data_IF_489368700085
#
_entry.id   IF_489368700085
#
_cell.length_a   1.000
_cell.length_b   1.000
_cell.length_c   1.000
_cell.angle_alpha   90.00
_cell.angle_beta   90.00
_cell.angle_gamma   90.00
#
_symmetry.space_group_name_H-M   'P 1'
#
loop_
_entity.id
_entity.type
_entity.pdbx_description
1 polymer ?
#
# COMPACT_ATOMS: atom_id res chain seq x y z
N UNK A 1 27.89 19.50 -23.79
CA UNK A 1 27.99 19.57 -22.65
C UNK A 1 26.27 19.69 -22.13
N UNK A 2 25.50 20.78 -22.79
CA UNK A 2 23.97 20.69 -22.30
C UNK A 2 23.35 19.50 -22.44
N UNK A 3 23.81 18.40 -23.61
CA UNK A 3 22.88 17.10 -23.92
C UNK A 3 22.94 16.69 -22.61
N UNK A 4 23.63 16.36 -21.91
CA UNK A 4 24.42 15.14 -20.87
C UNK A 4 23.14 16.10 -19.57
N UNK A 5 23.16 17.05 -19.41
CA UNK A 5 22.39 17.77 -18.26
C UNK A 5 20.92 17.41 -18.40
N UNK A 6 20.33 17.55 -19.96
CA UNK A 6 19.16 17.39 -20.10
C UNK A 6 18.21 15.72 -20.25
N UNK A 7 19.91 14.40 -20.33
CA UNK A 7 19.49 13.39 -20.50
C UNK A 7 19.44 12.66 -18.51
N UNK A 8 20.29 13.59 -17.79
CA UNK A 8 20.20 13.36 -16.25
C UNK A 8 19.22 13.44 -15.64
N UNK A 9 18.02 14.64 -16.48
CA UNK A 9 16.89 15.31 -15.34
C UNK A 9 15.62 14.39 -16.48
N UNK A 10 15.91 13.72 -16.91
CA UNK A 10 14.60 12.87 -17.65
C UNK A 10 14.62 11.20 -16.80
N UNK A 11 15.74 10.91 -16.33
CA UNK A 11 15.55 9.47 -15.42
C UNK A 11 15.92 9.93 -13.56
N UNK A 12 15.37 10.70 -13.20
CA UNK A 12 14.79 10.78 -11.89
C UNK A 12 13.63 10.34 -11.91
N UNK A 13 13.50 8.87 -12.40
CA UNK A 13 12.15 8.22 -12.10
C UNK A 13 12.74 8.33 -10.07
N UNK A 14 11.37 8.36 -10.06
CA UNK A 14 11.28 7.81 -8.23
C UNK A 14 11.49 6.53 -8.19
N UNK A 15 12.37 5.85 -7.83
CA UNK A 15 12.40 4.44 -7.79
C UNK A 15 11.74 4.18 -6.72
N UNK A 16 10.50 3.73 -6.36
CA UNK A 16 9.77 2.95 -5.44
C UNK A 16 10.75 1.88 -4.73
N UNK A 17 11.03 2.05 -3.75
CA UNK A 17 12.16 1.43 -3.05
C UNK A 17 11.49 0.39 -1.70
N UNK A 18 10.65 0.76 -1.13
CA UNK A 18 9.56 0.45 -0.28
C UNK A 18 8.61 0.35 -0.04
N UNK A 19 7.39 -0.65 -0.16
CA UNK A 19 5.90 -0.22 -0.59
C UNK A 19 5.72 -1.13 0.46
N UNK A 20 4.27 -0.30 1.48
CA UNK A 20 3.71 -1.57 2.00
C UNK A 20 2.54 -1.71 1.49
N UNK A 21 2.44 -3.02 1.84
CA UNK A 21 1.16 -4.12 1.62
C UNK A 21 0.46 -4.21 2.43
N UNK A 22 -0.88 -3.61 2.56
CA UNK A 22 -2.31 -3.87 3.41
C UNK A 22 -3.00 -5.53 2.67
N UNK A 23 -3.21 -6.35 3.26
CA UNK A 23 -3.76 -7.50 2.72
C UNK A 23 -4.39 -8.10 4.12
N UNK A 24 -5.26 -9.28 3.97
CA UNK A 24 -5.42 -10.06 4.89
C UNK A 24 -5.32 -11.27 5.49
N UNK A 25 -5.53 -11.09 7.16
CA UNK A 25 -5.31 -12.36 7.63
C UNK A 25 -5.19 -13.86 7.45
N UNK A 26 -6.14 -13.90 6.36
CA UNK A 26 -7.01 -15.50 5.82
C UNK A 26 -6.48 -15.00 4.42
N UNK A 27 -6.47 -16.40 3.51
CA UNK A 27 -6.17 -16.76 1.94
C UNK A 27 -7.39 -16.08 1.20
N UNK A 28 -8.43 -15.90 1.69
CA UNK A 28 -9.77 -16.22 1.20
C UNK A 28 -10.11 -17.50 0.69
N UNK A 29 -11.53 -17.95 -0.34
CA UNK A 29 -11.79 -19.43 -0.32
C UNK A 29 -11.30 -19.71 -1.70
N UNK A 30 -10.63 -18.58 -2.79
CA UNK A 30 -10.30 -18.73 -3.87
C UNK A 30 -8.99 -18.56 -4.27
N UNK A 31 -8.34 -19.56 -4.89
CA UNK A 31 -6.92 -19.19 -4.58
C UNK A 31 -6.28 -18.45 -5.95
N UNK A 32 -7.19 -17.61 -6.49
CA UNK A 32 -6.63 -16.71 -7.25
C UNK A 32 -6.18 -15.46 -6.11
N UNK A 33 -6.83 -15.38 -5.14
CA UNK A 33 -6.08 -14.52 -4.11
C UNK A 33 -4.34 -14.25 -3.31
N UNK A 34 -4.46 -16.08 -3.24
CA UNK A 34 -3.13 -16.20 -2.99
C UNK A 34 -1.79 -15.91 -3.96
N UNK A 35 -2.51 -16.34 -5.34
CA UNK A 35 -1.81 -16.37 -6.77
C UNK A 35 -1.08 -14.62 -6.97
N UNK A 36 -2.49 -14.23 -6.57
CA UNK A 36 -2.12 -12.05 -6.62
C UNK A 36 -1.02 -11.76 -5.24
N UNK A 37 -0.88 -12.74 -4.24
CA UNK A 37 0.12 -12.14 -3.45
C UNK A 37 1.32 -12.82 -4.20
N UNK A 38 1.54 -14.06 -4.58
CA UNK A 38 2.97 -14.28 -4.91
C UNK A 38 3.46 -14.03 -6.17
N UNK A 39 2.58 -13.23 -6.79
CA UNK A 39 2.69 -12.32 -8.14
C UNK A 39 3.19 -11.00 -7.55
N UNK A 40 3.13 -10.94 -6.75
CA UNK A 40 3.80 -9.29 -6.45
C UNK A 40 4.79 -9.33 -5.78
N UNK A 41 4.56 -10.36 -4.55
CA UNK A 41 5.99 -11.32 -3.70
C UNK A 41 7.68 -11.10 -4.98
N UNK A 42 6.76 -11.96 -6.22
CA UNK A 42 7.76 -11.93 -6.98
C UNK A 42 8.45 -10.74 -7.85
N UNK A 43 6.75 -9.82 -8.28
CA UNK A 43 7.95 -8.14 -8.39
C UNK A 43 8.52 -7.49 -7.86
N UNK A 44 8.16 -7.76 -6.27
CA UNK A 44 9.13 -7.08 -5.10
C UNK A 44 10.80 -7.59 -5.35
N UNK A 45 11.22 -8.69 -5.46
CA UNK A 45 12.22 -9.32 -5.74
C UNK A 45 12.73 -8.96 -7.09
N UNK A 46 12.40 -9.27 -7.97
CA UNK A 46 12.73 -8.77 -9.46
C UNK A 46 12.73 -7.27 -9.46
N UNK A 47 12.22 -6.77 -9.05
CA UNK A 47 12.69 -4.81 -9.27
C UNK A 47 13.30 -4.72 -8.10
N UNK A 48 13.82 -5.58 -7.11
CA UNK A 48 14.62 -5.05 -6.02
C UNK A 48 13.56 -4.13 -4.73
N UNK A 49 12.49 -4.22 -4.67
CA UNK A 49 11.53 -3.03 -3.53
C UNK A 49 11.18 -4.20 -2.20
N UNK A 50 11.27 -3.49 -1.19
CA UNK A 50 11.80 -4.15 -0.15
C UNK A 50 10.15 -4.28 0.55
N UNK A 51 9.63 -4.69 1.31
CA UNK A 51 8.32 -4.65 1.60
C UNK A 51 8.23 -4.20 3.08
N UNK A 52 6.86 -3.49 3.40
CA UNK A 52 6.76 -3.62 4.39
C UNK A 52 5.57 -4.00 4.94
N UNK A 53 4.85 -4.68 6.35
CA UNK A 53 3.57 -5.24 6.19
C UNK A 53 3.25 -5.49 7.90
N UNK A 54 2.45 -5.94 8.06
CA UNK A 54 1.55 -6.11 9.26
C UNK A 54 2.46 -7.12 10.64
N UNK A 55 3.58 -7.84 9.38
CA UNK A 55 4.29 -9.01 10.72
C UNK A 55 3.81 -10.26 10.81
N UNK A 56 2.47 -10.57 10.51
CA UNK A 56 1.42 -11.97 10.80
C UNK A 56 2.32 -12.77 9.67
N UNK A 57 2.36 -14.29 9.92
CA UNK A 57 3.01 -15.64 9.54
C UNK A 57 1.14 -15.82 8.54
N UNK A 58 0.28 -15.23 8.72
CA UNK A 58 -1.31 -16.05 8.18
C UNK A 58 -1.71 -15.60 7.15
N UNK A 59 -2.36 -16.07 6.44
CA UNK A 59 -3.00 -15.59 5.41
C UNK A 59 -2.41 -15.06 4.28
N UNK A 60 -2.94 -13.52 3.41
CA UNK A 60 -2.20 -13.11 2.40
C UNK A 60 -1.09 -12.76 3.07
N UNK A 61 -0.74 -12.11 4.23
CA UNK A 61 0.34 -11.35 4.72
C UNK A 61 1.22 -12.73 4.92
N UNK A 62 1.52 -13.89 5.56
CA UNK A 62 2.42 -14.21 5.48
C UNK A 62 2.88 -15.09 4.11
N UNK A 63 1.80 -15.38 3.09
CA UNK A 63 1.99 -15.78 1.55
C UNK A 63 2.93 -14.41 1.44
N UNK A 64 2.85 -13.48 1.37
CA UNK A 64 3.45 -12.31 0.53
C UNK A 64 4.71 -12.40 0.95
N UNK A 65 4.98 -12.41 2.34
CA UNK A 65 6.26 -12.40 2.98
C UNK A 65 7.25 -13.70 2.61
N UNK A 66 6.69 -14.86 3.00
CA UNK A 66 7.14 -16.02 2.67
C UNK A 66 7.76 -16.37 1.15
N UNK A 67 6.83 -15.61 -0.34
CA UNK A 67 7.24 -16.03 -1.42
C UNK A 67 8.65 -14.53 -1.48
N UNK A 68 8.91 -13.17 -0.63
CA UNK A 68 10.10 -12.56 -0.90
C UNK A 68 11.27 -13.09 -0.41
N UNK A 69 10.86 -13.61 0.93
CA UNK A 69 12.07 -14.53 1.68
C UNK A 69 12.71 -15.25 1.27
N UNK A 70 11.79 -16.60 0.61
CA UNK A 70 12.63 -17.51 0.01
C UNK A 70 13.49 -17.21 -1.46
N UNK A 71 13.62 -15.90 -1.48
CA UNK A 71 13.95 -15.07 -2.74
C UNK A 71 15.43 -14.22 -2.23
N UNK A 72 15.12 -14.37 -1.20
CA UNK A 72 16.54 -13.42 -0.14
C UNK A 72 16.14 -11.79 -0.53
N UNK A 73 14.85 -11.84 -0.32
CA UNK A 73 14.06 -9.69 -0.83
C UNK A 73 14.26 -9.51 0.66
N UNK A 74 14.19 -8.15 0.78
CA UNK A 74 13.42 -7.34 1.79
C UNK A 74 12.62 -7.71 2.76
N UNK A 75 12.31 -7.78 3.85
CA UNK A 75 10.87 -7.52 4.27
C UNK A 75 10.77 -6.92 6.04
N UNK A 76 10.10 -6.19 5.97
CA UNK A 76 10.11 -5.48 7.06
C UNK A 76 8.81 -5.80 7.96
N UNK A 77 8.49 -6.41 9.27
CA UNK A 77 7.26 -6.46 9.69
C UNK A 77 7.46 -5.23 10.95
N UNK A 78 5.35 -5.00 10.66
CA UNK A 78 5.66 -3.76 12.22
C UNK A 78 4.10 -4.45 13.17
N UNK A 79 4.24 -4.76 14.47
CA UNK A 79 3.78 -5.43 15.08
C UNK A 79 3.48 -4.89 16.30
N UNK A 80 1.83 -4.89 16.73
CA UNK A 80 1.75 -4.60 18.17
C UNK A 80 2.14 -5.23 19.21
N UNK A 81 2.56 -4.61 20.24
CA UNK A 81 3.19 -5.86 21.13
C UNK A 81 1.66 -6.73 21.25
N UNK A 82 0.56 -6.29 21.60
CA UNK A 82 -0.40 -6.76 21.90
C UNK A 82 -0.64 -8.18 20.77
N UNK A 83 -0.68 -8.42 19.89
CA UNK A 83 -0.19 -9.30 19.02
C UNK A 83 0.87 -10.11 18.77
N UNK A 84 1.66 -9.60 19.50
CA UNK A 84 2.87 -10.14 19.45
C UNK A 84 3.11 -11.55 19.40
N UNK A 85 2.21 -11.94 21.48
CA UNK A 85 2.59 -12.98 21.95
C UNK A 85 1.32 -14.05 21.60
N UNK A 86 0.80 -13.74 20.37
CA UNK A 86 -0.76 -14.79 19.84
C UNK A 86 0.05 -15.89 18.91
N UNK A 87 1.20 -16.29 18.48
CA UNK A 87 2.01 -16.82 17.66
C UNK A 87 1.61 -16.47 15.81
N UNK A 88 0.98 -15.01 16.24
CA UNK A 88 0.73 -14.88 14.99
C UNK A 88 2.30 -14.15 13.87
N UNK A 89 3.20 -13.81 14.89
CA UNK A 89 4.35 -13.25 14.70
C UNK A 89 4.90 -14.29 12.50
N UNK A 90 5.55 -13.73 12.05
CA UNK A 90 6.40 -14.38 11.34
C UNK A 90 7.37 -14.71 11.97
N UNK A 91 8.03 -15.78 12.20
CA UNK A 91 9.38 -16.11 12.39
C UNK A 91 10.83 -15.67 11.79
N UNK A 92 10.59 -16.12 10.55
CA UNK A 92 10.99 -15.71 9.04
C UNK A 92 11.79 -14.51 9.02
N UNK A 93 10.86 -13.64 9.65
CA UNK A 93 11.16 -12.11 9.22
C UNK A 93 12.13 -11.47 10.04
N UNK A 94 13.38 -11.08 9.75
CA UNK A 94 14.67 -10.91 10.22
C UNK A 94 14.42 -9.51 11.31
N UNK A 95 13.90 -8.69 10.29
CA UNK A 95 13.54 -6.87 10.49
C UNK A 95 12.03 -6.76 11.16
N UNK A 96 11.70 -7.11 12.09
CA UNK A 96 10.55 -6.87 13.53
C UNK A 96 10.57 -5.55 14.14
N UNK A 97 9.56 -4.68 13.75
CA UNK A 97 9.52 -4.03 14.54
C UNK A 97 8.31 -4.07 15.41
N UNK A 98 8.25 -3.86 16.84
CA UNK A 98 7.50 -4.02 17.86
C UNK A 98 7.04 -2.05 17.76
N UNK A 99 5.48 -2.26 17.92
CA UNK A 99 5.41 -1.08 18.63
C UNK A 99 4.40 -1.02 19.90
N UNK A 100 3.80 0.04 20.73
CA UNK A 100 3.25 -0.12 21.68
C UNK A 100 1.60 -0.59 21.38
N UNK A 101 1.13 0.71 20.68
CA UNK A 101 -0.01 0.76 19.80
C UNK A 101 -0.63 0.56 18.70
N UNK A 102 -1.97 0.22 18.55
CA UNK A 102 -2.28 -0.52 17.04
C UNK A 102 -2.49 1.20 16.07
N UNK A 103 -2.81 2.24 16.27
CA UNK A 103 -1.96 3.77 15.82
C UNK A 103 -1.15 3.94 15.45
N UNK A 104 0.04 3.43 16.87
CA UNK A 104 1.38 3.56 16.43
C UNK A 104 2.27 2.98 15.39
N UNK A 105 1.75 1.76 14.96
CA UNK A 105 2.00 1.17 14.04
C UNK A 105 1.75 1.37 12.73
N UNK A 106 1.12 2.12 12.84
CA UNK A 106 0.41 2.54 11.09
C UNK A 106 1.10 3.74 10.84
N UNK A 107 1.71 4.70 11.98
CA UNK A 107 2.47 5.70 11.71
C UNK A 107 4.09 5.27 11.42
N UNK A 108 4.60 3.93 11.96
CA UNK A 108 5.67 3.40 11.55
C UNK A 108 5.73 3.21 10.63
N UNK A 109 4.85 1.77 9.73
CA UNK A 109 4.56 1.66 8.34
C UNK A 109 4.44 2.80 7.87
N UNK A 110 3.75 4.18 7.42
CA UNK A 110 3.98 5.05 6.90
C UNK A 110 5.11 5.44 6.09
N UNK A 111 5.92 6.03 7.71
CA UNK A 111 7.82 6.64 7.54
C UNK A 111 8.64 5.79 6.98
N UNK A 112 8.23 4.44 6.99
CA UNK A 112 9.47 3.51 6.03
C UNK A 112 8.95 3.04 4.93
N UNK A 113 8.44 3.45 3.91
CA UNK A 113 7.62 3.34 2.66
C UNK A 113 7.70 4.77 1.49
N UNK A 114 7.85 4.42 0.19
CA UNK A 114 7.79 5.10 -0.49
C UNK A 114 6.53 5.26 -1.51
N UNK A 115 5.47 4.20 -0.73
CA UNK A 115 3.92 3.93 -1.34
C UNK A 115 3.27 2.86 -0.49
N UNK A 116 1.89 2.82 -0.96
CA UNK A 116 0.56 1.77 -0.53
C UNK A 116 0.20 0.64 -1.49
N UNK A 117 0.21 -0.34 -1.57
CA UNK A 117 -0.52 -1.44 -2.00
C UNK A 117 -1.59 -2.23 -1.04
N UNK A 118 -2.68 -2.29 -1.50
CA UNK A 118 -4.12 -3.13 -0.66
C UNK A 118 -4.69 -3.65 -1.72
N UNK A 119 -4.09 -5.44 -1.17
CA UNK A 119 -4.71 -6.38 -1.54
C UNK A 119 -6.14 -6.87 -0.98
N UNK A 120 -6.76 -7.92 -1.45
CA UNK A 120 -8.15 -8.41 -0.73
C UNK A 120 -7.80 -8.62 0.79
N UNK A 121 -8.45 -8.14 1.23
CA UNK A 121 -8.37 -8.14 2.94
C UNK A 121 -9.91 -8.16 3.50
N UNK A 122 -9.76 -7.95 5.39
CA UNK A 122 -10.73 -7.22 6.01
C UNK A 122 -10.80 -6.05 6.09
N UNK A 123 -11.84 -5.35 7.36
CA UNK A 123 -11.73 -4.61 8.07
C UNK A 123 -10.60 -3.64 7.79
N UNK A 124 -9.58 -4.39 8.87
CA UNK A 124 -8.02 -3.64 9.07
C UNK A 124 -7.29 -3.35 7.75
N UNK A 125 -7.32 -3.66 7.08
CA UNK A 125 -7.33 -3.70 5.44
C UNK A 125 -8.08 -2.43 5.37
N UNK A 126 -8.99 -2.46 4.77
CA UNK A 126 -10.41 -1.48 4.73
C UNK A 126 -9.69 -0.05 5.47
N UNK A 127 -9.50 -0.56 6.84
CA UNK A 127 -8.83 0.87 7.64
C UNK A 127 -7.47 1.51 7.43
N UNK A 128 -6.82 0.66 7.20
CA UNK A 128 -5.25 1.18 6.75
C UNK A 128 -5.37 2.12 5.33
N UNK A 129 -6.06 1.84 4.43
CA UNK A 129 -6.45 1.78 3.15
C UNK A 129 -6.86 3.54 2.94
N UNK A 130 -8.08 3.77 4.17
CA UNK A 130 -8.70 4.39 4.39
C UNK A 130 -8.18 5.99 5.11
N UNK A 131 -7.36 5.07 6.06
CA UNK A 131 -6.35 6.19 6.84
C UNK A 131 -5.20 6.79 5.91
N UNK A 132 -4.51 6.11 4.26
CA UNK A 132 -3.91 6.53 3.87
C UNK A 132 -4.52 7.29 3.08
N UNK A 133 -5.32 6.92 2.21
CA UNK A 133 -6.18 8.22 1.67
C UNK A 133 -6.80 8.97 2.09
N UNK A 134 -6.65 9.35 3.76
CA UNK A 134 -7.40 10.61 4.24
C UNK A 134 -6.31 11.46 4.39
N UNK A 135 -4.87 10.49 4.86
CA UNK A 135 -3.74 11.60 4.76
C UNK A 135 -3.26 12.41 3.41
N UNK A 136 -3.24 11.44 2.16
CA UNK A 136 -3.53 12.01 0.72
C UNK A 136 -4.21 12.71 1.01
N UNK A 137 -5.11 13.14 1.13
CA UNK A 137 -6.24 13.81 1.01
C UNK A 137 -5.93 15.37 1.77
N UNK A 138 -5.81 15.03 2.52
CA UNK A 138 -5.14 16.38 3.92
C UNK A 138 -3.87 16.93 3.52
N UNK A 139 -3.37 16.46 2.26
CA UNK A 139 -1.96 16.71 2.02
C UNK A 139 -1.03 16.94 2.83
N UNK A 140 -0.73 15.61 3.68
CA UNK A 140 -0.05 14.91 4.92
C UNK A 140 1.06 14.40 4.46
N UNK A 141 0.55 13.28 3.01
CA UNK A 141 1.52 12.33 2.87
C UNK A 141 1.15 12.42 0.90
N UNK A 142 1.84 12.16 0.47
CA UNK A 142 1.50 12.35 -1.12
C UNK A 142 2.55 11.06 -1.70
N UNK A 143 2.78 10.12 -1.29
CA UNK A 143 2.58 8.73 -2.30
C UNK A 143 1.65 8.13 -2.53
N UNK A 144 1.84 7.38 -3.49
CA UNK A 144 1.21 6.60 -4.47
C UNK A 144 0.16 5.50 -3.68
N UNK A 145 -0.98 5.85 -3.42
CA UNK A 145 -1.99 4.72 -2.72
C UNK A 145 -2.54 4.10 -3.87
N UNK A 146 -2.69 2.55 -3.97
CA UNK A 146 -3.05 1.43 -4.59
C UNK A 146 -3.41 0.29 -4.50
N UNK A 147 -4.60 -0.34 -5.02
CA UNK A 147 -5.53 -1.06 -5.26
C UNK A 147 -5.04 -2.47 -6.06
N UNK A 148 -5.00 -2.88 -5.92
CA UNK A 148 -4.78 -4.41 -6.75
C UNK A 148 -6.41 -4.71 -6.31
N UNK A 149 -7.39 -4.80 -7.73
CA UNK A 149 -9.02 -5.17 -7.65
C UNK A 149 -8.73 -6.64 -8.23
N UNK A 150 -8.31 -7.54 -7.30
CA UNK A 150 -8.18 -9.31 -7.82
C UNK A 150 -9.63 -9.57 -7.80
N UNK A 151 -9.82 -10.10 -9.13
CA UNK A 151 -11.61 -10.82 -9.43
C UNK A 151 -12.48 -9.85 -9.06
N UNK A 152 -12.52 -8.57 -8.87
CA UNK A 152 -13.22 -7.29 -8.45
C UNK A 152 -14.02 -7.54 -7.16
N UNK A 153 -12.90 -7.92 -6.11
CA UNK A 153 -13.14 -7.76 -4.63
C UNK A 153 -13.34 -6.45 -3.95
N UNK A 154 -13.46 -5.75 -4.83
CA UNK A 154 -13.35 -4.37 -4.34
C UNK A 154 -14.22 -3.46 -5.00
N UNK A 155 -14.96 -4.09 -6.17
CA UNK A 155 -16.04 -2.97 -7.28
C UNK A 155 -17.15 -2.15 -6.32
N UNK A 156 -17.31 -3.20 -4.87
CA UNK A 156 -18.98 -2.23 -4.36
C UNK A 156 -17.53 -1.66 -3.25
N UNK A 157 -16.50 -1.32 -3.02
CA UNK A 157 -15.92 -0.15 -2.50
C UNK A 157 -15.47 0.94 -3.52
N UNK A 158 -15.08 0.76 -4.57
CA UNK A 158 -15.21 1.58 -5.75
C UNK A 158 -16.13 2.48 -6.21
N UNK A 159 -17.59 1.74 -5.82
CA UNK A 159 -18.82 2.06 -6.76
C UNK A 159 -19.47 3.01 -5.16
N UNK A 160 -19.21 2.68 -3.80
CA UNK A 160 -19.40 3.40 -2.69
C UNK A 160 -18.25 4.47 -3.07
N UNK A 161 -17.37 4.91 -3.34
CA UNK A 161 -16.16 6.01 -3.56
C UNK A 161 -16.65 7.13 -4.50
N UNK A 162 -17.24 5.85 -5.78
CA UNK A 162 -18.01 6.63 -7.07
C UNK A 162 -19.15 7.92 -6.00
N UNK A 163 -20.06 6.74 -5.85
CA UNK A 163 -20.95 7.26 -5.00
C UNK A 163 -21.06 8.71 -4.13
N UNK A 164 -20.06 8.54 -3.17
CA UNK A 164 -19.61 9.67 -1.92
C UNK A 164 -19.32 10.61 -3.17
N UNK A 165 -18.81 10.82 -4.39
CA UNK A 165 -18.72 12.03 -5.22
C UNK A 165 -19.62 11.89 -5.78
N UNK A 166 -20.69 11.79 -5.90
CA UNK A 166 -21.92 12.33 -7.35
C UNK A 166 -22.62 12.72 -5.75
N UNK A 167 -22.75 12.54 -4.28
CA UNK A 167 -23.28 13.14 -3.41
C UNK A 167 -22.91 14.33 -2.40
N UNK A 168 -21.61 14.65 -3.18
CA UNK A 168 -20.51 15.82 -2.91
C UNK A 168 -19.77 15.34 -2.04
N UNK A 169 -19.89 14.49 -1.03
CA UNK A 169 -19.18 14.28 0.23
C UNK A 169 -16.96 13.79 0.01
N UNK A 170 -17.04 13.42 -1.42
CA UNK A 170 -15.90 13.04 -1.70
C UNK A 170 -15.65 13.95 -3.03
N UNK A 171 -14.58 14.87 -3.15
CA UNK A 171 -14.01 15.23 -4.58
C UNK A 171 -13.11 14.20 -5.25
N UNK A 172 -13.80 14.59 -6.89
CA UNK A 172 -12.60 13.72 -7.67
C UNK A 172 -11.97 14.06 -7.57
N UNK A 173 -10.63 14.86 -7.16
CA UNK A 173 -9.61 15.02 -7.35
C UNK A 173 -9.06 13.77 -6.05
N UNK A 174 -10.09 13.77 -4.94
CA UNK A 174 -9.78 12.82 -3.81
C UNK A 174 -10.00 11.49 -3.91
N UNK A 175 -11.06 11.56 -4.87
CA UNK A 175 -11.38 9.78 -5.54
C UNK A 175 -10.31 9.63 -6.54
N UNK A 176 -9.63 10.57 -7.29
CA UNK A 176 -8.27 9.88 -7.94
C UNK A 176 -7.35 10.27 -7.26
N UNK A 177 -6.71 10.03 -5.93
CA UNK A 177 -5.93 9.64 -5.13
C UNK A 177 -5.19 8.14 -5.09
N UNK A 178 -6.90 7.42 -5.30
CA UNK A 178 -6.83 5.69 -5.50
C UNK A 178 -6.42 5.41 -6.78
N UNK A 179 -5.36 5.01 -7.05
CA UNK A 179 -5.14 4.00 -8.16
C UNK A 179 -5.59 2.74 -8.31
N UNK A 180 -6.40 2.20 -9.23
CA UNK A 180 -6.37 0.60 -9.08
C UNK A 180 -6.03 0.44 -10.63
N UNK A 181 -5.73 -0.98 -10.02
CA UNK A 181 -5.63 -1.80 -11.18
C UNK A 181 -5.65 -3.82 -11.23
N UNK A 182 -5.96 -4.69 -12.03
CA UNK A 182 -6.25 -5.72 -12.35
C UNK A 182 -4.72 -6.90 -12.02
N UNK A 183 -4.22 -6.46 -12.52
CA UNK A 183 -2.42 -6.79 -12.63
C UNK A 183 -1.53 -6.13 -12.02
N UNK A 184 -0.65 -6.72 -11.33
CA UNK A 184 0.71 -6.15 -10.91
C UNK A 184 1.57 -5.05 -11.42
N UNK A 185 1.70 -5.80 -12.56
CA UNK A 185 2.43 -4.93 -13.88
C UNK A 185 1.73 -3.26 -14.29
N UNK A 186 0.46 -3.34 -14.31
CA UNK A 186 -0.22 -2.05 -14.75
C UNK A 186 -0.32 -1.04 -13.36
N UNK A 187 -0.69 -2.44 -11.37
CA UNK A 187 -0.52 -1.16 -10.93
C UNK A 187 1.14 -0.44 -10.52
N UNK A 188 1.85 -1.37 -10.93
CA UNK A 188 3.16 -0.67 -10.65
C UNK A 188 3.42 0.73 -11.52
N UNK A 189 2.77 0.28 -12.76
CA UNK A 189 3.39 1.45 -13.94
C UNK A 189 2.41 2.76 -13.67
N UNK A 190 1.33 2.35 -12.68
CA UNK A 190 0.38 3.59 -11.86
C UNK A 190 1.48 4.44 -10.91
N UNK A 191 2.06 3.64 -10.32
CA UNK A 191 2.36 4.01 -9.05
C UNK A 191 3.59 4.87 -9.37
N UNK A 192 4.60 4.42 -10.53
CA UNK A 192 5.46 4.54 -10.97
C UNK A 192 5.18 6.49 -11.42
N UNK A 193 4.16 5.96 -12.45
CA UNK A 193 3.69 7.43 -13.00
C UNK A 193 3.19 8.31 -12.55
N UNK A 194 2.82 8.33 -10.65
CA UNK A 194 2.38 9.18 -9.92
C UNK A 194 2.44 10.23 -9.64
N UNK A 195 1.38 11.29 -9.68
CA UNK A 195 1.72 12.58 -9.26
C UNK A 195 0.81 13.11 -7.98
N UNK A 196 1.36 13.75 -7.28
CA UNK A 196 -0.04 13.94 -6.19
C UNK A 196 -0.57 14.90 -6.72
N UNK A 197 -2.25 14.81 -6.84
CA UNK A 197 -2.71 15.81 -7.06
C UNK A 197 -2.87 17.11 -6.32
N UNK A 198 -2.69 18.44 -6.44
CA UNK A 198 -2.77 19.37 -6.23
C UNK A 198 -4.59 19.78 -5.42
N UNK A 199 -5.07 19.38 -4.24
CA UNK A 199 -5.89 18.94 -3.23
C UNK A 199 -5.60 20.68 -2.84
N UNK A 200 -6.77 21.66 -3.12
CA UNK A 200 -7.19 22.69 -2.77
C UNK A 200 -7.26 22.52 -0.71
N UNK A 201 -6.72 22.52 -0.38
CA UNK A 201 -6.58 22.01 1.82
C UNK A 201 -8.34 22.40 2.03
N UNK A 202 -9.11 21.81 2.94
CA UNK A 202 -10.07 22.02 3.57
C UNK A 202 -9.95 23.25 4.72
N UNK A 203 -8.91 23.20 5.28
CA UNK A 203 -8.25 23.77 6.37
C UNK A 203 -8.35 25.07 6.56
N UNK A 204 -8.21 25.73 4.79
CA UNK A 204 -8.05 27.24 4.18
C UNK A 204 -9.53 27.94 4.32
N UNK A 205 -10.59 27.17 4.25
CA UNK A 205 -11.68 27.45 4.52
C UNK A 205 -12.79 27.72 5.85
N UNK A 206 -12.29 27.12 6.53
CA UNK A 206 -12.62 27.23 7.59
C UNK A 206 -12.03 28.55 8.73
N UNK A 207 -11.45 29.28 8.01
CA UNK A 207 -10.78 30.76 9.03
C UNK A 207 -11.07 32.04 7.94
N UNK A 208 -12.26 32.45 7.60
CA UNK A 208 -12.77 33.33 7.31
C UNK A 208 -14.30 33.20 8.00
#
# INVERSE_FOLDING_TARGET
>A
MLFIYFYKRILKRNTLKKIVVFCGSSLGFSPIYKEAAVTLGNYFVENKIGLVYGGGKIGMMGMLADTILAQNGEVIGVIPKLLEKEEVVHAGVEEMIVCKKMSERKVIMSKLVDGYITLPGGFGTLDELFEALTLGQLQIEQKPISLLNVNGFFDAVLLQLDKMVEEGYLKTAGRNLLLVATSVKELMQKMDAYKAPKIVPIINKVVR
#
